data_IF_104840766995
#
_entry.id   IF_104840766995
#
_cell.length_a   1.000
_cell.length_b   1.000
_cell.length_c   1.000
_cell.angle_alpha   90.00
_cell.angle_beta   90.00
_cell.angle_gamma   90.00
#
_symmetry.space_group_name_H-M   'P 1'
#
loop_
_entity.id
_entity.type
_entity.pdbx_description
1 polymer ?
#
# COMPACT_ATOMS: atom_id res chain seq x y z
N UNK A 1 31.58 15.47 -14.93
CA UNK A 1 30.26 14.91 -15.05
C UNK A 1 29.08 15.78 -15.44
N UNK A 2 28.61 16.52 -14.53
CA UNK A 2 27.59 17.36 -15.50
C UNK A 2 27.78 18.07 -16.71
N UNK A 3 28.62 18.17 -17.46
CA UNK A 3 28.48 18.36 -18.93
C UNK A 3 28.17 17.19 -19.57
N UNK A 4 28.34 16.01 -19.45
CA UNK A 4 28.27 14.96 -19.59
C UNK A 4 26.45 14.50 -19.51
N UNK A 5 26.11 14.71 -18.33
CA UNK A 5 24.84 14.97 -18.26
C UNK A 5 24.28 15.64 -18.64
N UNK A 6 24.52 16.59 -19.07
CA UNK A 6 23.63 17.86 -20.01
C UNK A 6 23.41 17.14 -21.47
N UNK A 7 24.64 16.73 -22.11
CA UNK A 7 24.48 16.45 -23.65
C UNK A 7 23.77 15.08 -23.10
N UNK A 8 24.24 14.32 -22.73
CA UNK A 8 23.43 13.02 -22.65
C UNK A 8 21.54 13.59 -22.19
N UNK A 9 21.30 14.32 -21.14
CA UNK A 9 20.32 14.51 -21.04
C UNK A 9 19.56 14.85 -22.31
N UNK A 10 20.08 15.90 -22.91
CA UNK A 10 19.66 16.75 -24.25
C UNK A 10 19.63 15.67 -25.35
N UNK A 11 20.57 14.67 -25.14
CA UNK A 11 19.94 13.31 -26.32
C UNK A 11 18.89 12.67 -26.01
N UNK A 12 18.44 12.21 -24.36
CA UNK A 12 17.98 11.54 -24.23
C UNK A 12 16.46 12.32 -23.74
N UNK A 13 16.23 13.57 -24.33
CA UNK A 13 15.12 14.57 -24.57
C UNK A 13 14.35 14.09 -25.61
N UNK A 14 14.98 13.40 -25.95
CA UNK A 14 14.10 12.45 -27.17
C UNK A 14 13.44 11.50 -26.48
N UNK A 15 12.30 12.30 -25.66
CA UNK A 15 11.14 11.05 -24.57
C UNK A 15 11.51 9.38 -24.52
N UNK A 16 12.26 9.19 -23.60
CA UNK A 16 12.17 8.13 -23.02
C UNK A 16 10.51 7.28 -23.02
N UNK A 17 10.66 5.81 -23.43
CA UNK A 17 9.17 5.90 -23.05
C UNK A 17 9.61 4.22 -22.62
N UNK A 18 10.44 4.32 -21.52
CA UNK A 18 10.39 3.52 -20.98
C UNK A 18 10.64 3.98 -19.28
N UNK A 19 9.92 3.85 -18.59
CA UNK A 19 9.16 4.95 -17.11
C UNK A 19 10.23 4.02 -15.88
N UNK A 20 10.90 2.78 -16.62
CA UNK A 20 12.09 2.36 -15.12
C UNK A 20 13.57 2.15 -15.82
N UNK A 21 13.43 2.88 -16.78
CA UNK A 21 14.80 3.32 -17.17
C UNK A 21 15.24 5.32 -17.10
N UNK A 22 14.02 5.40 -16.79
CA UNK A 22 13.95 7.06 -16.42
C UNK A 22 14.16 6.96 -14.55
N UNK A 23 13.23 6.11 -14.08
CA UNK A 23 13.68 6.50 -12.52
C UNK A 23 15.40 5.39 -12.28
N UNK A 24 15.90 4.24 -13.10
CA UNK A 24 16.77 3.74 -12.51
C UNK A 24 18.08 4.25 -13.33
N UNK A 25 18.18 5.10 -14.51
CA UNK A 25 19.42 5.55 -14.92
C UNK A 25 19.42 7.20 -15.60
N UNK A 26 17.99 7.58 -16.15
CA UNK A 26 17.76 9.34 -16.28
C UNK A 26 17.54 10.00 -15.53
N UNK A 27 17.45 9.26 -14.06
CA UNK A 27 17.05 11.04 -13.11
C UNK A 27 18.52 11.58 -13.04
N UNK A 28 18.63 12.54 -13.26
CA UNK A 28 20.00 13.43 -13.81
C UNK A 28 19.29 14.62 -12.35
N UNK A 29 18.71 14.71 -12.01
CA UNK A 29 18.20 16.12 -11.14
C UNK A 29 19.21 16.32 -9.81
N UNK A 30 20.20 17.50 -9.28
CA UNK A 30 21.22 18.03 -8.68
C UNK A 30 21.04 18.02 -7.41
N UNK A 31 21.27 17.64 -6.22
CA UNK A 31 21.26 17.59 -5.00
C UNK A 31 20.92 19.42 -4.65
N UNK A 32 21.46 20.23 -5.27
CA UNK A 32 21.37 21.20 -4.93
C UNK A 32 19.89 22.24 -4.84
N UNK A 33 19.66 21.59 -5.06
CA UNK A 33 17.31 21.89 -4.67
C UNK A 33 16.40 20.81 -4.42
N UNK A 34 16.05 21.26 -2.82
CA UNK A 34 15.07 20.30 -2.53
C UNK A 34 14.11 19.88 -2.67
N UNK A 35 13.81 20.14 -4.16
CA UNK A 35 12.43 19.86 -4.81
C UNK A 35 13.37 19.49 -6.02
N UNK A 36 14.47 19.10 -6.52
CA UNK A 36 14.83 18.22 -7.80
C UNK A 36 14.12 17.03 -7.66
N UNK A 37 14.10 16.49 -6.56
CA UNK A 37 13.92 14.72 -6.53
C UNK A 37 12.03 14.69 -6.65
N UNK A 38 11.23 15.26 -6.05
CA UNK A 38 9.97 15.52 -6.40
C UNK A 38 9.54 15.91 -8.22
N UNK A 39 10.44 16.35 -8.73
CA UNK A 39 9.88 16.79 -10.21
C UNK A 39 10.47 15.64 -10.94
N UNK A 40 11.44 15.05 -10.61
CA UNK A 40 11.99 13.67 -11.02
C UNK A 40 11.08 12.73 -11.03
N UNK A 41 10.56 12.27 -9.94
CA UNK A 41 9.61 11.24 -9.19
C UNK A 41 8.09 11.51 -10.37
N UNK A 42 8.08 13.24 -10.23
CA UNK A 42 6.69 13.26 -11.32
C UNK A 42 7.01 13.13 -12.89
N UNK A 43 7.89 13.08 -13.02
CA UNK A 43 8.43 13.00 -14.67
C UNK A 43 8.17 11.43 -14.69
N UNK A 44 8.44 10.77 -13.84
CA UNK A 44 8.84 9.41 -13.63
C UNK A 44 7.06 8.73 -13.84
N UNK A 45 6.47 9.40 -12.99
CA UNK A 45 4.83 8.93 -12.82
C UNK A 45 4.45 9.07 -13.77
N UNK A 46 4.47 10.44 -14.88
CA UNK A 46 3.65 10.87 -15.52
C UNK A 46 3.87 9.78 -17.02
N UNK A 47 5.45 9.48 -16.76
CA UNK A 47 6.05 8.66 -18.04
C UNK A 47 5.25 7.20 -17.64
N UNK A 48 5.51 6.74 -16.71
CA UNK A 48 4.54 5.67 -15.93
C UNK A 48 3.32 5.59 -17.09
N UNK A 49 2.06 6.15 -16.25
CA UNK A 49 0.79 6.47 -17.12
C UNK A 49 0.99 6.81 -18.17
N UNK A 50 1.59 7.32 -18.76
CA UNK A 50 1.55 7.16 -20.50
C UNK A 50 1.61 5.96 -21.12
N UNK A 51 2.50 5.21 -20.41
CA UNK A 51 2.31 3.82 -21.05
C UNK A 51 1.47 2.95 -20.47
N UNK A 52 0.60 3.38 -19.81
CA UNK A 52 -0.17 2.20 -18.94
C UNK A 52 -1.20 1.14 -20.33
N UNK A 53 -1.57 2.39 -21.04
CA UNK A 53 -2.54 2.00 -21.71
C UNK A 53 -2.02 1.25 -23.21
N UNK A 54 -0.78 1.12 -23.52
CA UNK A 54 -0.12 0.53 -24.51
C UNK A 54 0.85 -0.65 -23.88
N UNK A 55 1.92 -0.08 -23.38
CA UNK A 55 3.53 -1.12 -23.09
C UNK A 55 2.74 -2.29 -22.01
N UNK A 56 2.38 -1.40 -20.91
CA UNK A 56 2.03 -2.04 -19.42
C UNK A 56 0.84 -3.07 -19.73
N UNK A 57 -0.04 -2.79 -20.67
CA UNK A 57 -1.17 -3.63 -20.69
C UNK A 57 -0.85 -4.98 -21.38
N UNK A 58 0.13 -4.75 -22.40
CA UNK A 58 1.14 -5.87 -23.33
C UNK A 58 1.92 -6.52 -22.60
N UNK A 59 2.51 -5.83 -21.66
CA UNK A 59 3.09 -6.58 -20.54
C UNK A 59 2.62 -7.49 -19.74
N UNK A 60 1.57 -6.52 -19.19
CA UNK A 60 0.43 -7.75 -18.52
C UNK A 60 0.06 -9.24 -18.97
N UNK A 61 -0.53 -8.79 -20.42
CA UNK A 61 -1.28 -9.76 -21.52
C UNK A 61 -0.13 -10.85 -21.34
N UNK A 62 1.03 -10.75 -21.78
CA UNK A 62 2.16 -11.62 -21.73
C UNK A 62 2.63 -12.49 -20.67
N UNK A 63 2.55 -11.85 -19.77
CA UNK A 63 2.79 -12.41 -18.23
C UNK A 63 1.80 -13.17 -18.04
N UNK A 64 0.49 -13.01 -18.22
CA UNK A 64 -0.79 -13.88 -17.57
C UNK A 64 -0.63 -14.79 -18.78
N UNK A 65 -0.47 -14.84 -20.12
CA UNK A 65 -0.43 -16.00 -21.44
C UNK A 65 0.78 -17.07 -20.40
N UNK A 66 1.78 -16.23 -20.38
CA UNK A 66 3.21 -17.52 -19.44
C UNK A 66 2.74 -17.66 -18.54
N UNK A 67 1.96 -17.30 -17.37
CA UNK A 67 1.49 -17.97 -16.31
C UNK A 67 0.06 -19.15 -16.20
N UNK A 68 -0.64 -19.14 -17.75
CA UNK A 68 -1.26 -20.09 -18.12
C UNK A 68 -0.63 -21.49 -18.51
N UNK A 69 0.83 -21.04 -19.53
CA UNK A 69 1.37 -21.83 -19.66
C UNK A 69 2.21 -22.83 -18.46
N UNK A 70 2.29 -21.92 -16.99
CA UNK A 70 3.20 -22.89 -16.13
C UNK A 70 2.13 -23.68 -15.54
N UNK A 71 1.00 -23.15 -15.62
CA UNK A 71 -0.71 -24.12 -14.93
C UNK A 71 -0.76 -25.09 -15.60
N UNK A 72 -0.66 -25.08 -16.84
CA UNK A 72 -0.68 -26.43 -18.00
C UNK A 72 0.61 -27.50 -17.80
N UNK A 73 1.56 -26.93 -17.83
CA UNK A 73 3.33 -27.25 -17.67
C UNK A 73 3.06 -28.09 -16.07
N UNK A 74 2.45 -27.33 -14.99
CA UNK A 74 2.55 -27.98 -13.66
C UNK A 74 1.50 -29.16 -12.88
N UNK A 75 0.27 -28.76 -13.82
CA UNK A 75 -1.18 -29.12 -13.39
C UNK A 75 -1.40 -29.14 -12.16
N UNK A 76 -1.75 -30.31 -11.38
CA UNK A 76 -2.40 -30.47 -10.18
C UNK A 76 -1.18 -29.74 -8.82
N UNK A 77 -0.12 -29.38 -9.51
CA UNK A 77 1.02 -29.43 -8.81
C UNK A 77 1.49 -27.72 -8.32
N UNK A 78 0.34 -26.98 -9.00
CA UNK A 78 0.00 -25.79 -8.75
C UNK A 78 -0.61 -24.76 -8.38
N UNK A 79 -0.69 -23.83 -7.93
CA UNK A 79 -1.65 -23.39 -7.18
C UNK A 79 -1.17 -21.73 -7.31
N UNK A 80 -2.68 -21.01 -7.40
CA UNK A 80 -2.97 -19.69 -7.84
C UNK A 80 -3.38 -18.88 -6.37
N UNK A 81 -3.21 -17.96 -5.93
CA UNK A 81 -3.98 -17.02 -4.89
C UNK A 81 -4.33 -15.39 -5.73
N UNK A 82 -5.66 -15.33 -5.99
CA UNK A 82 -5.77 -13.65 -6.40
C UNK A 82 -6.42 -13.09 -5.18
N UNK A 83 -5.60 -12.26 -5.12
CA UNK A 83 -6.15 -10.56 -3.61
C UNK A 83 -6.08 -9.05 -4.28
N UNK A 84 -6.89 -8.76 -3.95
CA UNK A 84 -6.56 -7.74 -4.12
C UNK A 84 -5.79 -6.26 -3.50
N UNK A 85 -4.89 -5.32 -3.93
CA UNK A 85 -4.53 -4.31 -2.97
C UNK A 85 -4.67 -3.60 -2.46
N UNK A 86 -5.09 -3.55 -0.82
CA UNK A 86 -5.83 -2.99 0.21
C UNK A 86 -5.05 -1.92 0.57
N UNK A 87 -4.15 -1.67 0.87
CA UNK A 87 -3.01 -0.77 1.00
C UNK A 87 -2.28 -0.18 -0.23
N UNK A 88 -1.29 0.81 -0.06
CA UNK A 88 -0.30 1.19 -1.17
C UNK A 88 0.65 0.58 -0.93
N UNK A 89 1.38 -0.06 -2.18
CA UNK A 89 2.19 -1.18 -1.67
C UNK A 89 3.45 -0.53 -2.08
N UNK A 90 4.50 -0.54 -1.53
CA UNK A 90 6.64 -0.39 -1.51
C UNK A 90 6.99 -1.38 -1.45
N UNK A 91 7.26 -1.88 -2.87
CA UNK A 91 8.64 -2.88 -3.17
C UNK A 91 9.91 -2.61 -2.71
N UNK A 92 11.04 -2.89 -2.33
CA UNK A 92 12.45 -2.66 -2.30
C UNK A 92 12.37 -0.80 -1.97
N UNK A 93 12.02 -0.72 -1.05
CA UNK A 93 12.39 1.15 -1.05
C UNK A 93 14.14 1.14 -0.52
N UNK A 94 14.79 -0.02 0.16
CA UNK A 94 16.27 0.06 0.51
C UNK A 94 16.67 -0.27 -1.07
N UNK A 95 16.32 -0.47 -2.15
CA UNK A 95 17.11 -0.86 -3.17
C UNK A 95 17.93 0.36 -3.86
N UNK A 96 19.39 0.25 -3.63
CA UNK A 96 20.62 1.56 -4.28
C UNK A 96 19.87 1.70 -5.91
N UNK A 97 19.30 2.72 -5.63
CA UNK A 97 18.80 4.04 -6.88
C UNK A 97 19.67 5.81 -6.81
N UNK A 98 19.05 5.88 -7.98
CA UNK A 98 19.96 7.29 -8.29
C UNK A 98 18.90 8.34 -7.18
N UNK A 99 17.38 8.03 -7.13
CA UNK A 99 16.73 8.60 -6.56
C UNK A 99 17.02 7.98 -4.94
N UNK A 100 16.45 8.09 -3.81
CA UNK A 100 17.13 7.85 -2.38
C UNK A 100 15.46 7.40 -2.18
N UNK A 101 15.17 6.05 -1.34
CA UNK A 101 14.12 5.54 -1.01
C UNK A 101 12.99 5.73 -2.16
N UNK A 102 13.18 5.55 -3.49
CA UNK A 102 12.63 4.87 -4.60
C UNK A 102 12.38 3.43 -4.46
N UNK A 103 11.19 3.11 -3.99
CA UNK A 103 10.63 1.86 -3.94
C UNK A 103 9.33 1.05 -4.47
N UNK A 104 10.00 0.77 -6.01
CA UNK A 104 9.00 -0.60 -6.47
C UNK A 104 10.28 -0.97 -7.55
N UNK A 105 9.39 -2.50 -7.05
CA UNK A 105 10.66 -3.74 -7.74
C UNK A 105 9.56 -4.16 -9.03
N UNK A 106 10.26 -3.89 -10.39
CA UNK A 106 9.78 -4.12 -11.59
C UNK A 106 10.51 -4.98 -12.47
N UNK A 107 10.13 -5.61 -13.60
CA UNK A 107 10.50 -6.59 -14.56
C UNK A 107 11.31 -5.51 -15.26
N UNK A 108 13.06 -6.06 -15.31
CA UNK A 108 13.62 -5.12 -15.83
C UNK A 108 13.48 -4.40 -17.12
N UNK A 109 12.99 -6.00 -18.26
CA UNK A 109 12.54 -5.18 -19.34
C UNK A 109 11.16 -4.54 -20.04
N UNK A 110 10.24 -4.68 -19.42
CA UNK A 110 8.84 -4.40 -19.56
C UNK A 110 8.72 -2.94 -18.66
N UNK A 111 9.38 -3.19 -17.15
CA UNK A 111 8.87 -2.40 -16.08
C UNK A 111 7.48 -2.18 -15.73
N UNK A 112 7.09 -3.53 -16.35
CA UNK A 112 6.01 -4.25 -15.29
C UNK A 112 5.93 -4.77 -13.92
N UNK A 113 5.34 -3.69 -12.57
CA UNK A 113 5.72 -3.83 -10.97
C UNK A 113 4.99 -5.41 -10.70
N UNK A 114 6.06 -6.04 -10.34
CA UNK A 114 6.04 -7.14 -9.89
C UNK A 114 6.08 -7.24 -8.06
N UNK A 115 5.84 -8.56 -7.48
CA UNK A 115 6.56 -8.64 -6.09
C UNK A 115 7.08 -10.00 -6.44
N UNK A 116 8.52 -9.87 -5.91
CA UNK A 116 9.57 -10.85 -5.87
C UNK A 116 8.71 -12.45 -5.42
N UNK A 117 9.40 -13.88 -6.04
CA UNK A 117 8.97 -14.32 -5.42
C UNK A 117 9.47 -14.71 -3.70
N UNK A 118 10.82 -14.14 -3.88
CA UNK A 118 11.82 -14.15 -2.54
C UNK A 118 11.07 -13.38 -1.68
N UNK A 119 10.25 -12.29 -2.01
CA UNK A 119 9.94 -11.16 -0.84
C UNK A 119 8.00 -12.33 -0.55
N UNK A 120 7.47 -12.80 -1.65
CA UNK A 120 6.86 -13.64 -1.02
C UNK A 120 7.08 -14.99 -0.07
N UNK A 121 7.84 -15.36 -0.42
CA UNK A 121 8.10 -16.76 0.82
C UNK A 121 8.93 -15.97 1.84
N UNK A 122 9.98 -15.00 2.03
CA UNK A 122 9.85 -14.28 3.30
C UNK A 122 8.41 -13.92 4.36
N UNK A 123 7.78 -13.38 3.61
CA UNK A 123 6.84 -13.13 4.41
C UNK A 123 5.63 -14.14 4.56
N UNK A 124 5.59 -15.48 3.80
CA UNK A 124 5.20 -16.41 4.13
C UNK A 124 6.23 -17.31 5.65
N UNK A 125 7.32 -16.95 5.55
CA UNK A 125 8.21 -17.90 6.96
C UNK A 125 7.94 -16.63 7.96
N UNK A 126 7.71 -15.45 7.56
CA UNK A 126 7.40 -15.07 8.65
C UNK A 126 6.58 -15.30 9.65
N UNK A 127 5.19 -15.24 8.93
CA UNK A 127 4.13 -16.23 9.28
C UNK A 127 3.71 -17.30 9.72
N UNK A 128 4.86 -18.48 9.35
CA UNK A 128 4.70 -19.93 10.26
C UNK A 128 5.69 -19.97 11.52
N UNK A 129 6.76 -18.21 11.78
CA UNK A 129 7.13 -18.73 12.68
C UNK A 129 6.02 -17.86 14.00
N UNK A 130 5.28 -16.88 13.25
CA UNK A 130 4.06 -16.04 13.86
C UNK A 130 3.25 -17.35 14.25
N UNK A 131 2.59 -18.44 13.81
CA UNK A 131 1.76 -19.31 14.04
C UNK A 131 2.05 -20.00 14.79
N UNK A 132 3.56 -20.55 15.18
CA UNK A 132 4.16 -21.63 15.92
C UNK A 132 4.81 -20.92 17.68
N UNK A 133 4.64 -19.09 17.81
CA UNK A 133 4.87 -18.45 18.45
C UNK A 133 3.50 -17.79 19.24
N UNK A 134 2.47 -18.29 18.15
CA UNK A 134 1.32 -17.47 18.73
C UNK A 134 0.49 -18.63 19.70
N UNK A 135 0.23 -18.28 20.69
CA UNK A 135 -0.50 -18.88 22.16
C UNK A 135 -2.02 -18.80 21.85
N UNK A 136 -2.62 -20.10 21.49
CA UNK A 136 -3.82 -20.89 21.30
C UNK A 136 -4.60 -20.13 22.56
N UNK A 137 -4.17 -19.86 23.67
CA UNK A 137 -5.12 -19.75 24.84
C UNK A 137 -5.79 -18.45 24.92
N UNK A 138 -5.11 -17.40 24.94
CA UNK A 138 -4.69 -15.81 24.87
C UNK A 138 -4.71 -14.97 23.71
N UNK A 139 -4.09 -15.66 22.65
CA UNK A 139 -3.59 -14.24 21.12
C UNK A 139 -2.51 -14.12 21.39
N UNK A 140 -1.59 -13.78 22.37
CA UNK A 140 -0.36 -13.04 22.68
C UNK A 140 0.48 -13.96 21.91
N UNK A 141 1.53 -13.60 21.99
CA UNK A 141 3.20 -14.16 21.38
C UNK A 141 3.95 -14.53 22.33
N UNK A 142 4.58 -15.91 22.33
CA UNK A 142 5.51 -16.44 22.87
C UNK A 142 6.62 -15.65 22.73
N UNK A 143 7.28 -16.03 23.98
CA UNK A 143 9.09 -15.15 23.65
C UNK A 143 10.05 -15.39 22.97
N UNK A 144 9.79 -14.88 21.82
CA UNK A 144 10.82 -15.21 20.57
C UNK A 144 12.66 -15.18 21.28
N UNK A 145 12.88 -15.93 20.85
CA UNK A 145 14.57 -16.57 21.22
C UNK A 145 14.95 -16.74 19.99
N UNK A 146 16.60 -16.91 19.62
CA UNK A 146 17.26 -17.19 18.71
C UNK A 146 17.44 -18.56 18.09
N UNK A 147 16.98 -19.51 19.17
CA UNK A 147 16.43 -21.00 18.93
C UNK A 147 15.04 -21.03 18.34
N UNK A 148 14.20 -20.35 19.25
CA UNK A 148 13.19 -20.52 18.89
C UNK A 148 12.62 -20.44 17.43
N UNK A 149 13.19 -19.25 16.74
CA UNK A 149 12.87 -18.87 15.18
C UNK A 149 13.50 -19.89 14.49
N UNK A 150 14.13 -20.56 14.63
CA UNK A 150 14.52 -21.48 13.85
C UNK A 150 13.15 -22.62 13.45
N UNK A 151 13.26 -23.02 12.19
CA UNK A 151 12.54 -23.85 11.37
C UNK A 151 12.05 -25.45 12.09
N UNK A 152 13.33 -25.83 12.39
CA UNK A 152 13.80 -27.28 12.92
C UNK A 152 13.28 -27.21 14.29
N UNK A 153 12.91 -26.21 15.58
CA UNK A 153 12.70 -26.33 16.39
C UNK A 153 10.91 -25.68 16.47
N UNK A 154 10.13 -26.03 15.31
CA UNK A 154 8.66 -25.80 15.67
C UNK A 154 8.05 -27.20 16.16
N UNK A 155 7.14 -26.68 17.08
CA UNK A 155 6.32 -27.63 17.58
C UNK A 155 5.14 -28.16 17.59
N UNK A 156 4.37 -26.93 16.81
CA UNK A 156 2.93 -27.00 16.23
C UNK A 156 2.79 -28.10 15.26
N UNK A 157 2.09 -28.82 15.03
CA UNK A 157 1.64 -29.76 13.58
C UNK A 157 1.81 -28.84 12.42
N UNK A 158 0.84 -27.88 12.26
CA UNK A 158 1.00 -27.02 11.49
C UNK A 158 2.24 -26.22 11.16
N UNK A 159 2.79 -25.42 11.80
CA UNK A 159 4.32 -24.81 11.92
C UNK A 159 5.55 -25.99 11.20
N UNK A 160 5.21 -27.39 11.45
CA UNK A 160 6.45 -28.22 11.08
C UNK A 160 6.50 -28.32 9.50
N UNK A 161 5.13 -27.71 9.26
CA UNK A 161 5.17 -28.50 7.67
C UNK A 161 6.26 -27.04 6.63
N UNK A 162 6.47 -25.82 7.58
CA UNK A 162 7.20 -24.90 7.04
C UNK A 162 8.17 -25.16 6.70
N UNK A 163 9.32 -26.54 7.02
CA UNK A 163 10.54 -27.14 7.01
C UNK A 163 10.09 -27.47 5.52
N UNK A 164 9.51 -28.59 5.60
CA UNK A 164 8.80 -28.62 3.86
C UNK A 164 8.97 -27.83 2.78
N UNK A 165 8.00 -26.57 3.31
CA UNK A 165 7.40 -25.78 2.31
C UNK A 165 8.33 -24.65 2.26
N UNK A 166 9.57 -24.48 3.55
CA UNK A 166 10.52 -23.15 2.73
C UNK A 166 11.72 -23.76 2.90
N UNK A 167 11.81 -24.97 3.34
CA UNK A 167 13.74 -25.34 3.41
C UNK A 167 13.99 -25.35 5.18
N UNK A 168 15.14 -25.70 5.18
CA UNK A 168 15.86 -24.74 6.73
C UNK A 168 16.35 -23.32 6.54
N UNK A 169 16.92 -23.00 8.24
CA UNK A 169 17.16 -21.72 8.05
C UNK A 169 18.14 -21.99 8.98
N UNK A 170 18.93 -22.58 8.73
CA UNK A 170 20.49 -22.84 9.65
C UNK A 170 21.30 -21.73 9.33
N UNK A 171 22.05 -20.84 10.68
CA UNK A 171 23.08 -19.89 10.24
C UNK A 171 24.50 -20.24 9.38
N UNK A 172 24.29 -21.68 9.53
CA UNK A 172 25.69 -22.62 8.81
C UNK A 172 25.29 -22.55 7.32
N UNK A 173 24.20 -22.48 6.97
CA UNK A 173 23.85 -23.12 5.50
C UNK A 173 22.82 -23.80 5.33
N UNK A 174 22.06 -24.13 4.16
CA UNK A 174 20.78 -24.79 3.99
C UNK A 174 21.45 -26.24 3.59
N UNK A 175 20.94 -27.08 4.32
CA UNK A 175 21.13 -28.52 4.15
C UNK A 175 19.97 -28.81 3.53
N UNK A 176 18.45 -28.44 3.40
CA UNK A 176 17.53 -29.38 2.61
C UNK A 176 16.62 -27.95 2.32
N UNK A 177 16.50 -28.30 0.99
CA UNK A 177 15.86 -27.16 0.12
C UNK A 177 14.10 -27.07 0.46
N UNK A 178 13.61 -26.11 0.12
CA UNK A 178 11.91 -26.50 0.79
C UNK A 178 11.58 -26.97 -0.83
N UNK A 179 10.15 -27.83 -0.50
CA UNK A 179 9.55 -27.92 -1.48
C UNK A 179 8.52 -27.35 -2.29
N UNK A 180 8.34 -26.08 -1.72
CA UNK A 180 7.67 -25.26 -2.76
C UNK A 180 7.97 -24.51 -3.36
N UNK A 181 8.06 -24.17 -4.68
CA UNK A 181 8.80 -22.74 -5.16
C UNK A 181 7.72 -21.42 -5.37
N UNK A 182 8.56 -20.51 -5.01
CA UNK A 182 7.95 -19.64 -4.99
C UNK A 182 7.65 -18.61 -6.12
N UNK A 183 6.88 -18.58 -6.98
CA UNK A 183 7.42 -17.97 -8.10
C UNK A 183 7.10 -16.12 -7.85
N UNK A 184 5.69 -15.88 -7.43
CA UNK A 184 5.95 -14.04 -7.09
C UNK A 184 4.84 -13.92 -7.24
N UNK A 185 4.14 -12.50 -7.27
CA UNK A 185 2.79 -12.32 -7.55
C UNK A 185 2.94 -11.00 -8.44
N UNK A 186 2.22 -11.06 -9.39
CA UNK A 186 1.97 -10.97 -10.24
C UNK A 186 0.47 -10.27 -10.76
N UNK A 187 0.44 -8.63 -11.19
CA UNK A 187 -0.84 -7.75 -11.13
C UNK A 187 -1.62 -8.53 -12.37
N UNK A 188 -3.06 -8.71 -12.37
CA UNK A 188 -3.68 -9.03 -13.59
C UNK A 188 -4.13 -7.82 -14.22
N UNK A 189 -3.82 -6.40 -14.41
CA UNK A 189 -3.81 -5.12 -14.68
C UNK A 189 -2.83 -4.40 -13.83
N UNK A 190 -2.86 -3.53 -15.16
CA UNK A 190 -1.73 -2.28 -15.04
C UNK A 190 -1.96 -1.63 -13.51
N UNK A 191 -0.89 -1.59 -12.43
CA UNK A 191 -1.20 -1.20 -11.44
C UNK A 191 -1.15 0.29 -11.69
N UNK A 192 -1.68 0.91 -10.79
CA UNK A 192 -1.85 2.07 -11.17
C UNK A 192 -0.94 2.92 -9.82
N UNK A 193 0.58 3.87 -10.32
CA UNK A 193 1.55 4.02 -9.39
C UNK A 193 1.23 5.62 -8.82
N UNK A 194 1.31 6.10 -8.02
CA UNK A 194 1.00 7.36 -6.92
C UNK A 194 2.44 7.82 -6.15
N UNK A 195 2.17 8.85 -5.31
CA UNK A 195 3.30 9.87 -4.89
C UNK A 195 2.88 9.77 -3.61
N UNK A 196 3.41 9.44 -2.77
CA UNK A 196 3.12 9.30 -1.04
C UNK A 196 4.19 10.12 -0.89
N UNK A 197 4.18 10.81 0.72
CA UNK A 197 5.15 11.43 1.39
C UNK A 197 5.11 10.93 2.81
N UNK A 198 6.73 10.91 3.19
CA UNK A 198 6.26 10.79 4.68
C UNK A 198 7.81 12.33 5.44
N UNK A 199 6.73 12.56 6.31
CA UNK A 199 7.84 13.56 7.07
C UNK A 199 8.62 12.95 8.29
N UNK A 200 9.78 13.02 8.28
CA UNK A 200 10.58 12.48 9.51
C UNK A 200 10.95 13.36 10.49
N UNK A 201 10.31 13.27 11.90
CA UNK A 201 10.01 14.00 13.11
C UNK A 201 11.05 14.07 13.79
N UNK A 202 12.09 12.82 13.74
CA UNK A 202 13.06 13.02 14.72
C UNK A 202 14.50 12.32 13.79
N UNK A 203 15.77 12.55 14.37
CA UNK A 203 16.88 12.32 14.00
C UNK A 203 17.35 10.78 14.30
N UNK A 204 18.36 10.01 13.43
CA UNK A 204 18.65 9.09 13.88
C UNK A 204 18.90 8.68 15.40
N UNK A 205 19.25 9.76 16.49
CA UNK A 205 19.58 9.17 17.69
C UNK A 205 18.06 9.43 18.45
N UNK A 206 16.68 9.31 17.88
CA UNK A 206 15.64 9.80 18.41
C UNK A 206 15.39 11.10 18.65
N UNK A 207 15.92 12.24 18.22
CA UNK A 207 15.93 13.71 18.77
C UNK A 207 14.82 14.30 17.95
N UNK A 208 13.95 15.26 18.17
CA UNK A 208 12.74 15.84 17.17
C UNK A 208 13.43 17.02 16.64
N UNK A 209 13.05 16.89 14.94
CA UNK A 209 13.45 17.68 14.47
C UNK A 209 12.66 18.84 14.42
N UNK A 210 13.51 20.43 14.27
CA UNK A 210 13.08 21.70 14.39
C UNK A 210 12.36 22.08 12.57
N UNK A 211 12.89 21.44 11.94
CA UNK A 211 12.18 21.85 10.34
C UNK A 211 12.19 20.08 9.77
N UNK A 212 10.99 19.62 9.41
CA UNK A 212 10.36 18.77 8.83
C UNK A 212 10.93 18.69 7.55
N UNK A 213 11.80 17.74 6.46
CA UNK A 213 11.91 17.70 5.18
C UNK A 213 10.82 16.97 4.91
N UNK A 214 10.02 17.31 3.82
CA UNK A 214 9.16 16.23 2.93
C UNK A 214 10.02 15.46 2.31
N UNK A 215 9.73 14.29 2.37
CA UNK A 215 10.23 13.05 1.27
C UNK A 215 9.44 12.00 0.70
N UNK A 216 9.27 12.61 -0.70
CA UNK A 216 8.42 11.78 -1.27
C UNK A 216 8.71 10.67 -2.14
N UNK A 217 8.40 9.69 -2.27
CA UNK A 217 8.51 8.50 -2.76
C UNK A 217 7.14 7.79 -3.71
N UNK A 218 7.41 6.67 -4.62
CA UNK A 218 6.62 6.23 -5.51
C UNK A 218 6.09 5.19 -5.11
N UNK A 219 4.71 4.78 -4.92
CA UNK A 219 3.81 4.02 -4.35
C UNK A 219 2.59 3.22 -5.57
N UNK A 220 2.43 2.04 -5.60
CA UNK A 220 1.82 1.23 -6.08
C UNK A 220 0.42 1.55 -5.36
N UNK A 221 -1.02 2.43 -5.99
CA UNK A 221 -1.84 2.47 -5.64
C UNK A 221 -2.88 1.29 -5.10
N UNK A 222 -3.87 0.86 -3.86
CA UNK A 222 -4.81 0.20 -3.88
C UNK A 222 -5.44 -0.09 -5.05
N UNK A 223 -6.26 -1.54 -4.85
CA UNK A 223 -7.16 -1.84 -5.55
C UNK A 223 -6.64 -2.42 -7.10
N UNK A 224 -5.45 -2.57 -7.62
CA UNK A 224 -5.02 -3.51 -8.04
C UNK A 224 -5.34 -4.77 -8.22
N UNK A 225 -5.45 -5.68 -8.93
CA UNK A 225 -5.81 -7.15 -8.53
C UNK A 225 -4.46 -7.95 -8.85
N UNK A 226 -4.04 -9.08 -8.00
CA UNK A 226 -2.91 -9.50 -8.03
C UNK A 226 -2.90 -11.32 -7.52
N UNK A 227 -2.04 -11.99 -8.70
CA UNK A 227 -2.08 -13.41 -8.79
C UNK A 227 -0.74 -13.74 -8.27
N UNK A 228 -0.82 -14.45 -6.77
CA UNK A 228 0.01 -15.05 -6.61
C UNK A 228 0.39 -16.75 -7.02
N UNK A 229 1.90 -16.95 -7.18
CA UNK A 229 2.06 -18.28 -8.26
C UNK A 229 2.75 -18.54 -7.02
N UNK A 230 2.28 -20.28 -7.33
CA UNK A 230 3.51 -21.46 -6.07
C UNK A 230 3.21 -22.93 -6.78
N UNK A 231 4.21 -23.56 -6.52
CA UNK A 231 4.22 -24.85 -6.99
C UNK A 231 4.70 -25.65 -6.05
N UNK A 232 4.61 -27.04 -6.04
CA UNK A 232 5.48 -28.29 -5.44
C UNK A 232 6.09 -29.08 -6.50
N UNK A 233 7.35 -29.21 -6.03
CA UNK A 233 8.61 -30.03 -7.02
C UNK A 233 7.86 -31.17 -7.14
N UNK A 234 8.37 -31.77 -8.24
CA UNK A 234 8.01 -33.40 -8.60
C UNK A 234 8.05 -34.30 -7.98
N UNK A 235 7.73 -34.81 -7.62
CA UNK A 235 8.32 -36.54 -6.95
C UNK A 235 7.55 -36.28 -5.34
N UNK A 236 7.12 -35.26 -4.74
CA UNK A 236 6.43 -34.66 -3.65
C UNK A 236 5.27 -35.53 -2.86
N UNK A 237 5.36 -36.73 -2.50
CA UNK A 237 4.25 -37.82 -1.52
C UNK A 237 3.11 -36.89 -1.56
N UNK A 238 3.16 -35.67 -0.84
CA UNK A 238 2.10 -34.83 0.15
C UNK A 238 2.04 -33.52 -0.58
N UNK A 239 2.07 -33.45 -1.98
CA UNK A 239 2.43 -32.25 -2.43
C UNK A 239 0.66 -31.49 -2.16
N UNK A 240 -0.28 -32.20 -2.52
CA UNK A 240 -1.72 -31.63 -1.22
C UNK A 240 -1.94 -30.65 -0.61
N UNK A 241 -1.01 -31.45 0.75
CA UNK A 241 -1.08 -30.74 1.70
C UNK A 241 -0.03 -29.44 1.71
N UNK A 242 1.02 -29.60 1.23
CA UNK A 242 1.83 -28.43 1.09
C UNK A 242 1.19 -27.25 -0.08
N UNK A 243 0.23 -27.47 -0.88
CA UNK A 243 -0.55 -26.97 -1.45
C UNK A 243 -1.58 -25.71 -1.05
N UNK A 244 -2.16 -26.68 -0.27
CA UNK A 244 -3.33 -26.47 0.68
C UNK A 244 -3.11 -25.00 2.01
N UNK A 245 -1.86 -25.53 2.89
CA UNK A 245 -1.17 -25.20 3.64
C UNK A 245 -0.84 -23.89 3.16
N UNK A 246 0.38 -23.91 1.86
CA UNK A 246 1.31 -22.76 1.87
C UNK A 246 0.05 -21.43 0.71
N UNK A 247 -1.54 -21.62 0.60
CA UNK A 247 -2.56 -21.31 0.07
C UNK A 247 -2.52 -20.71 1.00
N UNK A 248 -3.14 -21.43 2.49
CA UNK A 248 -3.96 -20.52 3.39
C UNK A 248 -2.77 -19.64 3.48
N UNK A 249 -1.64 -19.98 4.01
CA UNK A 249 -0.80 -19.03 4.74
C UNK A 249 -0.25 -17.85 3.76
N UNK A 250 -0.33 -18.37 2.90
CA UNK A 250 -0.24 -16.80 1.72
C UNK A 250 -1.39 -15.65 2.07
N UNK A 251 -2.11 -16.46 2.05
CA UNK A 251 -3.76 -15.36 2.44
C UNK A 251 -3.48 -14.25 3.66
N UNK A 252 -3.67 -15.30 4.61
CA UNK A 252 -3.23 -14.93 6.12
C UNK A 252 -2.08 -13.84 6.06
N UNK A 253 -0.76 -14.18 5.76
CA UNK A 253 -0.15 -13.65 6.27
C UNK A 253 0.35 -12.41 4.77
N UNK A 254 -0.29 -11.98 4.07
CA UNK A 254 -0.57 -11.31 2.82
C UNK A 254 -1.66 -9.91 3.82
N UNK A 255 -2.67 -10.76 4.30
CA UNK A 255 -3.74 -10.19 5.19
C UNK A 255 -3.50 -9.59 6.45
N UNK A 256 -2.67 -9.95 7.52
CA UNK A 256 -2.35 -9.88 8.62
C UNK A 256 -1.07 -8.72 9.07
N UNK A 257 -0.05 -9.69 7.98
CA UNK A 257 1.15 -8.53 8.12
C UNK A 257 1.15 -7.75 7.20
N UNK A 258 0.94 -7.85 6.02
CA UNK A 258 1.42 -7.04 4.59
C UNK A 258 2.51 -7.54 3.95
N UNK A 259 3.12 -6.92 3.15
CA UNK A 259 4.34 -7.56 2.22
C UNK A 259 5.09 -5.81 1.54
N UNK A 260 6.41 -6.09 1.77
CA UNK A 260 7.47 -4.88 1.33
C UNK A 260 7.72 -4.13 2.58
N UNK A 261 8.05 -2.66 2.65
CA UNK A 261 8.47 -1.44 3.15
C UNK A 261 7.20 -0.93 3.94
N UNK A 262 7.39 -0.90 5.28
CA UNK A 262 6.53 0.08 5.86
C UNK A 262 5.57 -0.37 6.63
N UNK A 263 5.27 -1.70 6.35
CA UNK A 263 4.10 -2.84 6.91
C UNK A 263 3.38 -2.50 8.07
N UNK A 264 4.16 -1.79 9.05
CA UNK A 264 3.76 -1.62 10.43
C UNK A 264 3.02 -0.23 10.70
N UNK A 265 3.10 0.51 9.05
CA UNK A 265 2.77 1.97 8.98
C UNK A 265 1.18 1.59 8.48
N UNK A 266 1.16 0.17 7.85
CA UNK A 266 -0.57 -0.34 7.14
C UNK A 266 -0.17 -0.29 5.50
N UNK A 267 1.24 -0.24 5.18
CA UNK A 267 1.93 -0.68 3.70
C UNK A 267 1.82 -2.00 3.12
N UNK A 268 1.17 -2.12 1.92
CA UNK A 268 1.40 -3.35 1.66
C UNK A 268 0.09 -4.78 2.02
N UNK A 269 -0.55 -4.05 2.73
CA UNK A 269 -2.06 -4.62 3.16
C UNK A 269 -2.66 -5.49 1.65
N UNK A 270 -3.26 -6.63 1.78
CA UNK A 270 -4.32 -7.26 1.12
C UNK A 270 -5.42 -7.85 1.51
N UNK A 271 -6.41 -8.23 0.96
CA UNK A 271 -7.56 -8.25 0.96
C UNK A 271 -8.62 -9.74 -0.15
N UNK A 272 -8.64 -10.57 0.31
CA UNK A 272 -10.12 -11.13 -0.85
C UNK A 272 -10.45 -10.22 -1.40
N UNK A 273 -10.41 -10.87 -2.68
CA UNK A 273 -11.57 -10.02 -3.17
C UNK A 273 -13.39 -10.46 -3.20
N UNK A 274 -13.98 -9.43 -3.25
CA UNK A 274 -15.37 -8.97 -3.08
C UNK A 274 -16.23 -9.42 -3.96
N UNK A 275 -17.52 -9.76 -4.13
CA UNK A 275 -19.00 -9.86 -4.80
C UNK A 275 -18.53 -8.94 -6.03
N UNK A 276 -18.33 -7.69 -5.64
CA UNK A 276 -18.34 -6.00 -6.36
C UNK A 276 -17.16 -5.86 -6.84
N UNK A 277 -16.01 -6.82 -6.61
CA UNK A 277 -14.26 -6.39 -7.17
C UNK A 277 -14.38 -7.28 -8.72
N UNK A 278 -15.34 -8.87 -8.41
CA UNK A 278 -15.50 -10.02 -9.05
C UNK A 278 -16.39 -9.07 -10.36
N UNK A 279 -17.47 -8.88 -10.06
CA UNK A 279 -18.42 -8.54 -10.81
C UNK A 279 -17.44 -6.79 -11.85
N UNK A 280 -16.88 -6.35 -11.44
CA UNK A 280 -16.03 -5.12 -11.95
C UNK A 280 -15.11 -5.67 -13.11
N UNK A 281 -14.46 -6.67 -12.23
CA UNK A 281 -13.73 -7.29 -13.54
C UNK A 281 -13.78 -8.22 -14.34
N UNK A 282 -15.58 -8.84 -14.37
CA UNK A 282 -16.07 -9.17 -15.18
C UNK A 282 -16.61 -8.58 -16.53
N UNK A 283 -17.34 -6.86 -15.96
CA UNK A 283 -17.95 -5.74 -16.69
C UNK A 283 -17.70 -5.28 -17.67
N UNK A 284 -15.82 -5.83 -17.48
CA UNK A 284 -15.45 -4.85 -18.69
C UNK A 284 -15.11 -5.78 -19.85
N UNK A 285 -15.28 -7.16 -19.81
CA UNK A 285 -14.84 -7.99 -20.95
C UNK A 285 -16.11 -7.97 -22.15
N UNK A 286 -17.35 -7.30 -21.54
CA UNK A 286 -18.34 -7.49 -22.61
C UNK A 286 -18.87 -6.52 -23.29
N UNK A 287 -18.22 -5.45 -23.67
CA UNK A 287 -17.93 -4.11 -24.58
C UNK A 287 -16.71 -3.76 -25.31
N UNK A 288 -17.07 -4.67 -26.36
CA UNK A 288 -15.79 -4.29 -27.64
C UNK A 288 -16.72 -4.97 -28.80
N UNK A 289 -17.63 -4.20 -29.39
CA UNK A 289 -18.21 -4.37 -30.77
C UNK A 289 -18.22 -2.68 -30.81
N UNK A 290 -17.20 -2.48 -31.89
CA UNK A 290 -16.97 -1.20 -32.57
C UNK A 290 -18.16 -0.74 -33.45
N UNK A 291 -19.05 0.43 -33.27
CA UNK A 291 -18.92 0.92 -34.39
C UNK A 291 -18.63 2.69 -34.34
N UNK A 292 -18.38 3.41 -34.84
CA UNK A 292 -17.91 5.01 -34.78
C UNK A 292 -18.90 6.05 -34.49
N UNK A 293 -19.40 6.46 -33.88
CA UNK A 293 -20.02 7.76 -33.62
C UNK A 293 -19.07 8.90 -33.14
N UNK A 294 -18.32 9.49 -34.04
CA UNK A 294 -18.21 11.03 -33.87
C UNK A 294 -18.80 11.24 -32.87
N UNK A 295 -18.89 11.41 -31.52
CA UNK A 295 -19.99 12.80 -30.92
C UNK A 295 -18.57 13.61 -29.53
N UNK A 296 -18.70 14.79 -29.95
CA UNK A 296 -17.95 15.72 -29.17
C UNK A 296 -18.31 16.21 -27.99
N UNK A 297 -17.77 15.59 -26.79
CA UNK A 297 -18.38 16.03 -25.51
C UNK A 297 -18.02 17.62 -25.00
N UNK A 298 -19.14 18.81 -25.06
CA UNK A 298 -18.66 19.97 -24.75
C UNK A 298 -17.78 20.23 -23.21
N UNK A 299 -17.53 21.23 -23.02
CA UNK A 299 -16.43 21.47 -22.05
C UNK A 299 -17.13 21.88 -20.66
N UNK A 300 -18.05 22.10 -20.45
CA UNK A 300 -18.53 22.87 -19.55
C UNK A 300 -18.74 21.86 -18.37
N UNK A 301 -18.69 20.02 -18.50
CA UNK A 301 -18.34 19.23 -17.02
C UNK A 301 -17.26 19.04 -15.99
N UNK A 302 -15.64 19.59 -16.62
CA UNK A 302 -14.51 19.25 -16.36
C UNK A 302 -14.27 20.52 -15.34
N UNK A 303 -14.86 21.76 -15.81
CA UNK A 303 -14.59 23.21 -15.36
C UNK A 303 -15.67 23.05 -13.78
N UNK A 304 -16.44 22.33 -13.59
CA UNK A 304 -17.63 22.54 -12.59
C UNK A 304 -17.32 21.00 -11.80
N UNK A 305 -16.36 20.53 -11.82
CA UNK A 305 -15.69 19.04 -11.02
C UNK A 305 -14.38 19.92 -10.28
N UNK A 306 -13.60 20.54 -10.93
CA UNK A 306 -12.90 21.14 -10.62
C UNK A 306 -12.73 21.98 -9.44
N UNK A 307 -13.76 23.40 -9.65
CA UNK A 307 -14.18 24.25 -8.89
C UNK A 307 -15.54 23.63 -7.55
N UNK A 308 -15.98 22.27 -7.85
CA UNK A 308 -16.44 21.58 -6.40
C UNK A 308 -15.41 20.91 -5.77
N UNK A 309 -14.24 20.92 -6.25
CA UNK A 309 -13.06 20.00 -5.64
C UNK A 309 -12.28 21.38 -4.84
N UNK A 310 -12.39 22.07 -5.51
CA UNK A 310 -11.36 23.41 -5.00
C UNK A 310 -12.22 24.15 -3.58
N UNK A 311 -13.90 23.84 -3.56
CA UNK A 311 -14.59 24.08 -2.75
C UNK A 311 -14.64 23.55 -1.34
N UNK A 312 -14.11 22.46 -2.08
CA UNK A 312 -14.22 21.19 -0.75
C UNK A 312 -12.98 21.53 0.17
N UNK A 313 -12.29 21.66 -0.35
CA UNK A 313 -10.66 22.71 -0.18
C UNK A 313 -10.67 23.23 0.72
N UNK A 314 -11.54 24.33 0.88
CA UNK A 314 -11.33 25.62 1.31
C UNK A 314 -12.90 25.33 2.67
N UNK A 315 -13.43 24.57 2.79
CA UNK A 315 -14.18 24.10 3.93
C UNK A 315 -13.15 23.82 4.81
N UNK A 316 -13.66 24.24 5.99
CA UNK A 316 -12.73 24.25 7.07
C UNK A 316 -13.13 22.50 7.86
N UNK A 317 -14.32 22.23 7.55
CA UNK A 317 -15.20 20.98 7.79
C UNK A 317 -15.58 20.34 6.89
N UNK A 318 -14.56 19.71 5.60
CA UNK A 318 -15.31 19.23 4.40
C UNK A 318 -15.75 17.95 4.61
N UNK A 319 -15.88 17.42 5.49
CA UNK A 319 -16.85 16.15 5.66
C UNK A 319 -17.40 16.08 6.93
N UNK A 320 -17.61 14.67 7.39
CA UNK A 320 -18.41 14.42 8.80
C UNK A 320 -17.07 13.65 9.76
N UNK A 321 -16.34 12.87 8.81
CA UNK A 321 -15.23 12.47 9.48
C UNK A 321 -14.12 13.49 10.01
N UNK A 322 -14.10 14.54 9.19
CA UNK A 322 -12.95 15.74 9.56
C UNK A 322 -13.81 16.70 10.90
N UNK A 323 -14.82 16.87 11.07
CA UNK A 323 -15.72 17.28 12.18
C UNK A 323 -15.09 16.50 13.21
N UNK A 324 -15.34 14.97 13.19
CA UNK A 324 -15.90 14.60 14.27
C UNK A 324 -14.15 14.21 14.69
N UNK A 325 -12.94 14.10 14.05
CA UNK A 325 -12.21 14.13 14.56
C UNK A 325 -11.46 15.25 14.90
N UNK A 326 -11.77 16.36 14.81
CA UNK A 326 -11.14 17.71 15.27
C UNK A 326 -12.19 18.68 16.21
N UNK A 327 -13.22 18.18 16.31
CA UNK A 327 -14.59 18.04 17.21
C UNK A 327 -14.85 17.01 18.57
N UNK A 328 -15.46 16.12 18.21
CA UNK A 328 -15.75 15.72 18.63
C UNK A 328 -15.22 14.08 19.48
N UNK A 329 -13.84 14.07 18.80
CA UNK A 329 -13.29 12.95 19.23
C UNK A 329 -12.30 13.76 20.72
N UNK A 330 -12.40 15.01 20.75
CA UNK A 330 -11.51 15.85 21.97
C UNK A 330 -12.68 16.47 22.85
N UNK A 331 -13.75 15.57 22.86
CA UNK A 331 -14.91 15.76 23.88
C UNK A 331 -14.59 14.50 25.05
N UNK A 332 -13.00 14.56 25.87
CA UNK A 332 -13.12 14.00 26.61
C UNK A 332 -12.15 14.43 27.66
N UNK A 333 -11.81 13.95 28.94
CA UNK A 333 -11.43 14.83 29.97
C UNK A 333 -9.85 14.61 29.66
N UNK A 334 -9.28 14.33 29.06
CA UNK A 334 -7.95 14.61 28.30
C UNK A 334 -7.31 15.24 27.04
N UNK A 335 -8.90 16.11 26.73
CA UNK A 335 -8.05 16.31 25.51
C UNK A 335 -9.02 17.73 25.06
N UNK A 336 -9.73 18.26 26.34
CA UNK A 336 -11.18 18.77 26.09
C UNK A 336 -10.69 20.48 25.98
N UNK A 337 -9.20 20.56 26.54
CA UNK A 337 -8.49 22.12 26.32
C UNK A 337 -8.26 22.44 24.29
N UNK A 338 -7.39 20.97 23.88
CA UNK A 338 -7.40 21.08 22.85
C UNK A 338 -8.94 21.62 21.70
N UNK A 339 -10.03 21.40 22.58
CA UNK A 339 -11.13 22.14 21.88
C UNK A 339 -11.24 23.78 20.96
N UNK A 340 -10.38 24.39 22.19
CA UNK A 340 -10.40 25.51 22.13
C UNK A 340 -9.82 26.00 21.17
N UNK A 341 -8.95 25.85 19.93
CA UNK A 341 -8.27 25.97 18.87
C UNK A 341 -9.81 25.79 17.88
N UNK A 342 -10.49 24.91 17.97
CA UNK A 342 -11.91 24.92 17.23
C UNK A 342 -12.84 26.00 17.38
N UNK A 343 -13.02 26.34 18.46
CA UNK A 343 -14.12 27.05 18.85
C UNK A 343 -14.60 28.71 18.06
N UNK A 344 -13.28 29.07 17.60
CA UNK A 344 -13.05 30.12 16.60
C UNK A 344 -13.60 30.06 15.19
N UNK A 345 -13.16 28.85 15.02
CA UNK A 345 -13.54 28.09 13.64
C UNK A 345 -15.42 27.75 13.26
N UNK A 346 -15.69 27.30 14.44
CA UNK A 346 -16.81 27.03 14.59
C UNK A 346 -18.04 28.12 14.74
N UNK A 347 -17.26 29.06 14.95
CA UNK A 347 -18.20 30.37 15.32
C UNK A 347 -18.48 30.82 13.82
N UNK A 348 -17.99 30.38 13.15
CA UNK A 348 -17.79 30.78 11.41
C UNK A 348 -19.43 30.83 11.04
N UNK A 349 -19.93 31.65 9.96
CA UNK A 349 -21.53 31.07 9.35
C UNK A 349 -21.48 29.98 9.00
N UNK A 350 -20.52 29.80 7.85
CA UNK A 350 -20.27 28.80 6.94
C UNK A 350 -19.96 27.58 7.77
N UNK A 351 -19.72 27.55 9.21
CA UNK A 351 -20.03 26.27 9.93
C UNK A 351 -21.21 26.06 11.09
N UNK A 352 -22.11 26.89 10.29
CA UNK A 352 -23.00 26.40 11.53
C UNK A 352 -23.37 25.04 11.47
N UNK A 353 -23.95 24.43 10.52
CA UNK A 353 -24.56 23.10 10.47
C UNK A 353 -23.55 22.29 11.54
N UNK A 354 -22.46 22.47 11.23
CA UNK A 354 -21.52 21.69 12.63
C UNK A 354 -21.42 22.31 13.73
N UNK A 355 -21.83 23.33 14.03
CA UNK A 355 -22.03 23.87 15.05
C UNK A 355 -23.34 23.52 15.61
N UNK A 356 -24.39 22.87 14.76
CA UNK A 356 -26.03 22.81 15.47
C UNK A 356 -25.65 21.54 15.76
N UNK A 357 -24.97 19.98 15.00
CA UNK A 357 -24.18 19.34 15.46
C UNK A 357 -24.16 19.03 16.36
N UNK A 358 -22.71 19.85 16.93
CA UNK A 358 -21.93 19.58 18.43
C UNK A 358 -22.98 19.82 19.68
N UNK A 359 -24.14 20.98 19.63
CA UNK A 359 -24.67 21.43 19.87
C UNK A 359 -25.64 20.67 20.72
N UNK A 360 -26.19 19.37 18.90
CA UNK A 360 -27.09 18.13 19.64
C UNK A 360 -26.44 17.17 20.76
N UNK A 361 -25.01 17.15 19.98
CA UNK A 361 -24.22 16.22 20.93
C UNK A 361 -23.89 16.39 22.10
N UNK A 362 -23.55 17.20 22.42
CA UNK A 362 -23.49 17.95 24.21
C UNK A 362 -24.93 18.14 24.44
N UNK A 363 -26.09 18.05 23.72
CA UNK A 363 -27.24 17.97 24.70
C UNK A 363 -27.71 16.31 25.18
N UNK A 364 -26.89 15.49 24.79
CA UNK A 364 -26.92 14.06 24.82
C UNK A 364 -27.09 13.71 26.46
N UNK A 365 -27.41 12.49 26.92
CA UNK A 365 -26.60 11.99 28.42
C UNK A 365 -25.60 11.74 28.51
N UNK A 366 -25.41 11.31 27.91
CA UNK A 366 -23.78 10.71 28.00
C UNK A 366 -22.86 11.34 27.75
N UNK A 367 -22.89 12.92 27.81
CA UNK A 367 -21.89 14.33 27.68
C UNK A 367 -22.34 15.14 28.83
N UNK A 368 -22.95 14.31 29.82
CA UNK A 368 -23.33 15.56 30.87
C UNK A 368 -22.33 15.78 31.88
N UNK A 369 -21.23 14.80 32.10
CA UNK A 369 -20.35 15.05 33.23
C UNK A 369 -19.49 15.95 32.11
N UNK A 370 -19.20 15.68 30.68
CA UNK A 370 -18.36 17.07 29.82
C UNK A 370 -18.94 18.14 29.75
N UNK A 371 -20.42 18.26 29.92
CA UNK A 371 -21.49 19.39 30.22
C UNK A 371 -20.77 20.62 31.12
N UNK A 372 -20.54 19.69 32.39
CA UNK A 372 -20.14 20.60 33.69
C UNK A 372 -18.59 21.03 33.59
N UNK A 373 -17.73 20.26 33.00
CA UNK A 373 -16.22 20.49 32.83
C UNK A 373 -15.99 21.77 31.78
N UNK A 374 -16.84 21.55 30.63
CA UNK A 374 -17.02 22.73 29.85
C UNK A 374 -17.91 24.04 30.93
N UNK A 375 -18.72 23.96 31.34
CA UNK A 375 -19.08 25.06 32.08
C UNK A 375 -17.96 25.79 33.15
N UNK A 376 -17.19 25.11 33.55
CA UNK A 376 -16.05 25.75 34.51
C UNK A 376 -14.92 26.54 33.00
N UNK A 377 -14.75 26.03 32.01
CA UNK A 377 -13.98 27.04 31.47
C UNK A 377 -14.73 28.38 30.42
N UNK A 378 -13.80 29.51 30.73
CA UNK A 378 -14.05 30.55 30.74
C UNK A 378 -14.43 30.93 29.06
N UNK A 379 -13.66 30.11 28.04
CA UNK A 379 -13.53 30.01 27.01
C UNK A 379 -14.77 29.55 26.05
N UNK A 380 -15.66 28.81 26.41
CA UNK A 380 -16.28 27.69 26.00
C UNK A 380 -17.59 28.40 25.91
N UNK A 381 -18.53 28.91 24.82
CA UNK A 381 -19.51 29.47 24.99
C UNK A 381 -21.02 28.87 25.48
N UNK A 382 -21.38 29.48 26.61
CA UNK A 382 -22.12 29.08 27.83
C UNK A 382 -23.43 28.79 26.74
N UNK A 383 -23.79 29.34 25.87
CA UNK A 383 -24.72 29.48 24.74
C UNK A 383 -25.51 28.02 23.75
N UNK A 384 -23.78 27.08 24.14
CA UNK A 384 -23.90 25.98 23.37
C UNK A 384 -24.20 24.60 24.39
N UNK A 385 -24.26 24.81 25.57
CA UNK A 385 -24.23 23.97 26.78
C UNK A 385 -25.24 23.05 26.53
N UNK A 386 -26.59 23.85 25.95
CA UNK A 386 -28.14 23.17 25.92
C UNK A 386 -28.68 23.17 27.44
#
# INVERSE_FOLDING_TARGET
MLAVNQKVAKALNKSCEAWHLLLDKFSFESDKKSEAKTEALIKVHDCYQRLVPTHLKLAVDRTLAWLSALERQHGERLRTVELVAESRLLLHLGRPSVLENVGIYFERTTGLPIIPGTALKGVVSTWACWLEHLNPQDGSFCKFTSDSKQRRNFTSEEAKLAQLILGDDCLKGSEHAGEVIFVGGFPLNPPKLGLDIVNQHHDANGQPLTRLTPHTFLCIEPGAWWRFVFFVRPGVANAKELLDTTERWIIEALTQLGIGAKTAAGYGRFRLPTDADRKAAHGSAATTQVTPKTQHIPEPKKARQEAAAQALLRSDYPNEATFRNRVLAKLNRGQLDQLKAEIDTLKKPENAQWLQKLKTTLASKDYKDIRKLLRDKDWFPKDWLG
#
